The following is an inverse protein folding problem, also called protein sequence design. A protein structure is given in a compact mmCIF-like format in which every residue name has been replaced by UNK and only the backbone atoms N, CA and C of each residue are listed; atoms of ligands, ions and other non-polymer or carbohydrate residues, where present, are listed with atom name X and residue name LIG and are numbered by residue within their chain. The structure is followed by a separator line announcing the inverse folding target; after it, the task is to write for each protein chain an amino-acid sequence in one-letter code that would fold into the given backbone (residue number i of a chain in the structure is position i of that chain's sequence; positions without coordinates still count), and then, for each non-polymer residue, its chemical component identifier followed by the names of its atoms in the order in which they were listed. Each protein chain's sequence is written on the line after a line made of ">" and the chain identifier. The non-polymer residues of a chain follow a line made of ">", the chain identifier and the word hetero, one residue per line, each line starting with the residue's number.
data_IF_797647149591
#
_entry.id   IF_797647149591
#
_cell.length_a   1.000
_cell.length_b   1.000
_cell.length_c   1.000
_cell.angle_alpha   90.00
_cell.angle_beta   90.00
_cell.angle_gamma   90.00
#
_symmetry.space_group_name_H-M   'P 1'
#
loop_
_entity.id
_entity.type
_entity.pdbx_description
1 polymer ?
#
# COMPACT_ATOMS: atom_id res chain seq x y z
N UNK A 1 -11.11 15.49 -6.31
CA UNK A 1 -10.62 14.40 -5.74
C UNK A 1 -8.95 13.88 -5.57
N UNK A 2 -8.17 14.50 -6.78
CA UNK A 2 -7.02 14.35 -6.81
C UNK A 2 -6.22 15.09 -5.40
N UNK A 3 -6.49 16.33 -5.26
CA UNK A 3 -6.62 17.12 -3.61
C UNK A 3 -6.46 16.17 -2.37
N UNK A 4 -8.27 15.60 -2.25
CA UNK A 4 -8.13 14.74 -1.23
C UNK A 4 -7.33 13.17 -1.12
N UNK A 5 -7.36 12.65 -2.62
CA UNK A 5 -6.68 11.67 -2.49
C UNK A 5 -5.12 11.71 -1.94
N UNK A 6 -4.31 13.15 -2.23
CA UNK A 6 -3.14 13.87 -1.62
C UNK A 6 -2.79 13.88 -0.54
N UNK A 7 -4.08 14.31 -0.01
CA UNK A 7 -3.87 14.35 1.59
C UNK A 7 -4.62 13.12 2.34
N UNK A 8 -4.96 12.00 2.10
CA UNK A 8 -5.31 11.01 2.35
C UNK A 8 -4.23 10.31 2.34
N UNK A 9 -3.39 10.31 1.45
CA UNK A 9 -2.27 9.42 1.27
C UNK A 9 -0.79 9.97 2.27
N UNK A 10 -0.84 11.33 2.40
CA UNK A 10 -0.01 11.80 3.69
C UNK A 10 -0.32 11.28 4.83
N UNK A 11 -1.78 11.22 4.97
CA UNK A 11 -2.00 11.32 6.44
C UNK A 11 -1.45 9.50 6.90
N UNK A 12 -1.83 9.35 5.59
CA UNK A 12 -1.30 7.41 5.65
C UNK A 12 0.22 7.00 6.09
N UNK A 13 0.68 7.64 5.29
CA UNK A 13 1.89 7.57 5.14
C UNK A 13 2.76 8.12 6.22
N UNK A 14 2.54 8.95 7.14
CA UNK A 14 2.81 9.75 8.30
C UNK A 14 2.47 8.26 9.48
N UNK A 15 1.21 7.69 9.49
CA UNK A 15 1.13 6.52 10.53
C UNK A 15 1.81 5.66 10.27
N UNK A 16 2.43 5.23 8.73
CA UNK A 16 3.21 4.08 8.81
C UNK A 16 4.55 4.44 9.41
N UNK A 17 4.97 5.80 9.35
CA UNK A 17 6.24 6.06 10.20
C UNK A 17 6.59 5.75 12.02
N UNK A 18 4.82 5.82 12.16
CA UNK A 18 4.87 5.68 13.30
C UNK A 18 4.34 4.34 13.84
N UNK A 19 3.59 3.77 13.08
CA UNK A 19 3.04 2.41 13.60
C UNK A 19 3.66 1.26 11.68
N UNK A 20 4.31 0.76 11.68
CA UNK A 20 5.05 0.40 10.17
C UNK A 20 4.28 -0.85 10.05
N UNK A 21 3.55 -1.80 11.06
CA UNK A 21 2.96 -2.97 10.60
C UNK A 21 1.23 -2.74 10.85
N UNK A 22 0.98 -1.45 11.03
CA UNK A 22 -0.60 -1.05 10.63
C UNK A 22 -1.01 -2.07 9.12
N UNK A 23 -0.95 -1.57 8.13
CA UNK A 23 -1.14 -2.46 7.10
C UNK A 23 -1.45 -4.07 7.14
N UNK A 24 -2.15 -4.55 6.57
CA UNK A 24 -2.42 -6.12 6.58
C UNK A 24 -1.54 -6.77 5.49
N UNK A 25 -1.05 -7.92 5.43
CA UNK A 25 -0.20 -8.58 4.69
C UNK A 25 -1.42 -8.55 3.66
N UNK A 26 -0.40 -8.45 2.24
CA UNK A 26 -1.58 -8.29 1.12
C UNK A 26 -1.73 -9.99 0.53
N UNK A 27 -2.76 -10.33 0.32
CA UNK A 27 -3.46 -11.79 -0.16
C UNK A 27 -2.79 -12.04 -1.89
N UNK A 28 -2.83 -10.86 -2.62
CA UNK A 28 -2.72 -10.89 -4.18
C UNK A 28 -1.31 -11.55 -4.49
N UNK A 29 0.02 -10.61 -3.04
CA UNK A 29 0.98 -10.72 -3.69
C UNK A 29 1.64 -12.13 -2.07
N UNK A 30 1.03 -13.09 -2.38
CA UNK A 30 1.43 -13.62 -1.06
C UNK A 30 2.72 -14.44 -1.61
N UNK A 31 2.13 -15.27 -2.85
CA UNK A 31 3.66 -15.84 -4.10
C UNK A 31 4.79 -15.22 -4.27
N UNK A 32 5.28 -13.80 -3.07
CA UNK A 32 6.44 -13.11 -3.27
C UNK A 32 7.10 -13.27 -2.30
N UNK A 33 8.56 -13.64 -2.20
CA UNK A 33 9.33 -13.32 -0.93
C UNK A 33 9.09 -12.45 -0.07
N UNK A 34 8.83 -11.02 -0.98
CA UNK A 34 8.66 -9.96 -0.10
C UNK A 34 7.16 -9.94 0.84
N UNK A 35 7.15 -9.31 2.20
CA UNK A 35 5.86 -9.35 2.71
C UNK A 35 5.66 -8.32 2.14
N UNK A 36 5.09 -8.31 1.25
CA UNK A 36 4.11 -6.88 0.99
C UNK A 36 2.61 -6.59 2.01
N UNK A 37 2.48 -5.23 2.19
CA UNK A 37 1.46 -4.87 3.03
C UNK A 37 0.55 -3.72 2.44
N UNK A 38 -0.70 -3.99 2.81
CA UNK A 38 -1.55 -2.30 2.36
C UNK A 38 -2.07 -1.81 3.44
N UNK A 39 -2.40 -0.56 2.98
CA UNK A 39 -3.24 -0.33 4.18
C UNK A 39 -4.02 0.79 3.17
N UNK A 40 -5.05 0.47 3.75
CA UNK A 40 -6.33 1.42 2.87
C UNK A 40 -6.19 2.69 2.72
N UNK A 41 -6.34 3.50 1.85
CA UNK A 41 -6.40 5.48 2.38
C UNK A 41 -7.60 5.78 1.64
N UNK A 42 -8.19 5.39 1.11
CA UNK A 42 -9.86 5.56 0.91
C UNK A 42 -10.65 4.34 0.48
N UNK A 43 -11.94 4.72 0.00
CA UNK A 43 -12.76 3.48 -0.37
C UNK A 43 -12.32 3.01 -1.51
N UNK A 44 -11.39 3.57 -2.55
CA UNK A 44 -11.12 2.91 -3.74
C UNK A 44 -9.61 2.88 -3.61
N UNK A 45 -8.55 3.36 -3.09
CA UNK A 45 -7.36 3.67 -2.97
C UNK A 45 -6.84 2.42 -1.62
N UNK A 46 -5.43 2.06 -2.33
CA UNK A 46 -4.85 1.10 -1.00
C UNK A 46 -3.37 1.67 -1.25
N UNK A 47 -2.63 1.56 -0.39
CA UNK A 47 -0.90 2.49 -0.63
C UNK A 47 -0.34 0.37 -0.20
N UNK A 48 0.23 0.07 -0.85
CA UNK A 48 1.31 -0.92 -0.96
C UNK A 48 2.79 -0.99 -0.83
N UNK A 49 3.08 -1.45 0.29
CA UNK A 49 4.75 -0.85 0.60
C UNK A 49 5.35 -2.50 1.65
N UNK A 50 6.46 -2.69 1.89
CA UNK A 50 7.44 -3.56 1.95
C UNK A 50 8.59 -2.86 3.31
N UNK A 51 8.24 -3.52 4.36
CA UNK A 51 9.15 -2.82 5.21
C UNK A 51 10.69 -3.67 5.38
N UNK A 52 11.66 -2.87 5.10
CA UNK A 52 12.88 -3.49 4.79
C UNK A 52 14.08 -2.68 5.47
N UNK A 53 14.19 -3.66 6.80
CA UNK A 53 14.89 -3.05 8.31
C UNK A 53 14.19 -2.23 8.80
N UNK A 54 14.80 -0.74 8.84
CA UNK A 54 14.13 0.68 9.48
C UNK A 54 13.02 1.06 8.67
N UNK A 55 13.61 0.42 7.06
CA UNK A 55 12.97 1.24 5.82
C UNK A 55 11.36 0.94 5.71
N UNK A 56 10.87 2.22 5.14
CA UNK A 56 9.38 1.52 4.47
C UNK A 56 9.17 2.11 3.30
N UNK A 57 8.94 0.81 2.02
CA UNK A 57 9.36 0.90 1.00
C UNK A 57 8.00 1.03 -0.01
N UNK A 58 7.43 1.91 -0.26
CA UNK A 58 6.00 2.16 -1.22
C UNK A 58 6.16 2.15 -2.24
N UNK A 59 5.51 0.93 -2.63
CA UNK A 59 5.73 0.39 -4.19
C UNK A 59 4.91 1.07 -4.99
N UNK A 60 3.49 1.55 -4.91
CA UNK A 60 2.41 1.73 -5.60
C UNK A 60 1.28 1.98 -4.78
N UNK A 61 0.46 3.28 -5.25
CA UNK A 61 -1.16 3.27 -4.73
C UNK A 61 -1.92 2.59 -5.35
N UNK A 62 -2.66 1.69 -4.86
CA UNK A 62 -2.96 1.21 -5.99
C UNK A 62 -4.70 1.16 -6.24
N UNK A 63 -5.41 1.34 -7.14
CA UNK A 63 -6.96 1.65 -7.25
C UNK A 63 -7.71 0.09 -7.53
N UNK A 64 -7.73 -0.13 -6.19
CA UNK A 64 -8.87 -1.35 -5.93
C UNK A 64 -9.69 -1.84 -6.82
N UNK A 65 -10.01 -0.98 -7.84
CA UNK A 65 -11.34 -1.26 -8.57
C UNK A 65 -10.88 -1.77 -10.21
N UNK A 66 -9.23 -1.65 -10.39
CA UNK A 66 -8.78 -2.50 -11.29
C UNK A 66 -8.60 -4.20 -11.01
N UNK A 67 -8.18 -4.33 -12.07
CA UNK A 67 -8.06 -6.23 -12.26
C UNK A 67 -6.92 -6.17 -11.52
N UNK A 68 -6.91 -7.15 -10.26
CA UNK A 68 -6.09 -7.43 -9.37
C UNK A 68 -4.90 -8.03 -9.65
N UNK A 69 -5.31 -8.66 -10.97
CA UNK A 69 -3.51 -9.22 -11.96
C UNK A 69 -2.75 -8.27 -12.26
N UNK A 70 -3.31 -7.00 -12.41
CA UNK A 70 -2.42 -6.05 -12.96
C UNK A 70 -1.58 -5.36 -11.95
N UNK A 71 -2.42 -5.82 -10.45
CA UNK A 71 -1.45 -5.60 -9.47
C UNK A 71 -0.08 -6.46 -9.68
N UNK A 72 -0.37 -7.52 -9.85
CA UNK A 72 1.12 -8.36 -9.64
C UNK A 72 1.73 -7.98 -10.72
N UNK A 73 1.34 -7.30 -11.19
CA UNK A 73 2.49 -7.32 -12.45
C UNK A 73 2.87 -5.70 -12.34
N UNK A 74 2.64 -5.21 -11.20
CA UNK A 74 3.01 -3.79 -11.11
C UNK A 74 4.13 -3.79 -10.15
N UNK A 75 4.10 -4.44 -9.32
CA UNK A 75 4.93 -4.53 -7.91
C UNK A 75 5.39 -6.07 -8.34
#
# INVERSE_FOLDING_TARGET
>A
YAVKLYNSFIDKAERLLSFPQIGHLENLLQHRNENFRSLVIDEHNKLVYTIEGEDIVIHTVWDCRQNPKKLIKKV
#
